data_IF_414846204455
#
_entry.id   IF_414846204455
#
_cell.length_a   1.000
_cell.length_b   1.000
_cell.length_c   1.000
_cell.angle_alpha   90.00
_cell.angle_beta   90.00
_cell.angle_gamma   90.00
#
_symmetry.space_group_name_H-M   'P 1'
#
loop_
_entity.id
_entity.type
_entity.pdbx_description
1 polymer ?
#
# COMPACT_ATOMS: atom_id res chain seq x y z
N UNK A 1 55.55 20.27 -21.50
CA UNK A 1 54.65 20.43 -20.56
C UNK A 1 53.39 20.92 -21.22
N UNK A 2 52.94 20.51 -22.68
CA UNK A 2 52.34 19.12 -22.81
C UNK A 2 51.76 18.85 -21.88
N UNK A 3 49.86 19.00 -22.03
CA UNK A 3 48.92 18.31 -21.41
C UNK A 3 48.33 19.58 -20.16
N UNK A 4 47.75 20.54 -20.79
CA UNK A 4 46.57 21.00 -19.62
C UNK A 4 45.43 21.47 -20.70
N UNK A 5 45.25 22.17 -22.37
CA UNK A 5 44.27 22.45 -22.54
C UNK A 5 43.32 21.85 -23.70
N UNK A 6 42.70 20.53 -22.51
CA UNK A 6 41.63 19.38 -24.16
C UNK A 6 40.05 19.65 -22.86
N UNK A 7 39.61 20.42 -22.47
CA UNK A 7 38.33 20.23 -21.55
C UNK A 7 37.32 22.08 -22.15
N UNK A 8 38.01 22.90 -22.92
CA UNK A 8 36.82 23.83 -22.97
C UNK A 8 35.80 23.53 -24.25
N UNK A 9 36.78 22.96 -24.99
CA UNK A 9 35.75 22.93 -26.62
C UNK A 9 34.62 21.58 -26.79
N UNK A 10 33.59 21.90 -26.56
CA UNK A 10 32.57 20.91 -26.79
C UNK A 10 31.14 21.87 -26.29
N UNK A 11 31.15 22.82 -25.32
CA UNK A 11 30.04 23.57 -25.21
C UNK A 11 28.95 24.28 -25.99
N UNK A 12 29.43 24.40 -27.09
CA UNK A 12 28.89 25.26 -27.92
C UNK A 12 28.07 24.71 -29.28
N UNK A 13 28.14 23.74 -29.39
CA UNK A 13 27.32 23.19 -30.26
C UNK A 13 26.43 22.15 -29.66
N UNK A 14 26.50 21.58 -28.88
CA UNK A 14 25.70 21.00 -27.96
C UNK A 14 24.19 21.81 -27.57
N UNK A 15 24.37 22.91 -26.86
CA UNK A 15 23.79 24.33 -26.70
C UNK A 15 22.51 24.20 -27.73
N UNK A 16 22.68 24.78 -29.21
CA UNK A 16 21.71 24.46 -30.30
C UNK A 16 21.16 23.79 -30.39
N UNK A 17 21.81 22.44 -30.63
CA UNK A 17 20.91 21.34 -30.88
C UNK A 17 20.17 20.81 -29.82
N UNK A 18 20.68 21.32 -28.27
CA UNK A 18 19.61 20.75 -27.44
C UNK A 18 18.34 22.26 -27.09
N UNK A 19 18.64 22.91 -27.62
CA UNK A 19 17.42 24.35 -27.56
C UNK A 19 16.38 23.81 -28.69
N UNK A 20 16.83 23.02 -29.63
CA UNK A 20 15.37 22.28 -31.14
C UNK A 20 15.44 21.38 -30.54
N UNK A 21 15.58 20.44 -29.98
CA UNK A 21 15.06 19.47 -28.88
C UNK A 21 14.44 20.04 -27.42
N UNK A 22 14.74 20.69 -27.60
CA UNK A 22 13.75 21.41 -25.96
C UNK A 22 12.76 22.43 -27.26
N UNK A 23 12.58 22.69 -28.25
CA UNK A 23 11.33 23.49 -28.74
C UNK A 23 10.75 22.46 -29.30
N UNK A 24 11.29 21.29 -29.63
CA UNK A 24 10.52 19.95 -29.67
C UNK A 24 10.13 19.58 -28.49
N UNK A 25 10.11 19.95 -26.80
CA UNK A 25 9.64 19.17 -25.98
C UNK A 25 8.27 20.01 -25.51
N UNK A 26 8.00 21.33 -26.69
CA UNK A 26 6.16 21.19 -26.89
C UNK A 26 5.51 20.31 -27.04
N UNK A 27 6.38 18.90 -27.41
CA UNK A 27 5.50 18.36 -27.53
C UNK A 27 4.61 18.19 -26.66
N UNK A 28 3.24 18.17 -26.94
CA UNK A 28 1.88 18.39 -26.13
C UNK A 28 1.94 17.48 -25.17
N UNK A 29 2.26 18.65 -23.75
CA UNK A 29 2.64 17.58 -22.76
C UNK A 29 2.25 16.28 -22.54
N UNK A 30 2.89 15.29 -22.41
CA UNK A 30 2.46 14.17 -22.11
C UNK A 30 1.52 13.88 -21.12
N UNK A 31 1.90 14.84 -19.85
CA UNK A 31 1.24 14.56 -18.94
C UNK A 31 0.84 15.77 -18.34
N UNK A 32 -0.76 16.60 -18.31
CA UNK A 32 -1.36 17.46 -18.03
C UNK A 32 -1.46 18.09 -16.40
N UNK A 33 -0.85 19.41 -16.29
CA UNK A 33 -1.07 19.89 -14.90
C UNK A 33 -1.67 20.76 -13.66
N UNK A 34 -2.70 20.36 -13.09
CA UNK A 34 -3.74 20.85 -12.48
C UNK A 34 -3.05 21.65 -11.23
N UNK A 35 -3.44 23.31 -11.63
CA UNK A 35 -3.02 24.17 -10.21
C UNK A 35 -4.56 24.17 -9.37
N UNK A 36 -4.59 24.64 -7.87
CA UNK A 36 -5.65 24.88 -7.12
C UNK A 36 -5.63 26.47 -6.88
N UNK A 37 -6.00 27.17 -6.54
CA UNK A 37 -6.09 28.36 -6.12
C UNK A 37 -7.25 28.67 -4.90
N UNK A 38 -6.51 29.82 -3.91
CA UNK A 38 -7.54 30.32 -2.85
C UNK A 38 -8.97 30.68 -3.59
N UNK A 39 -9.71 30.32 -2.78
CA UNK A 39 -10.75 31.57 -3.60
C UNK A 39 -10.86 32.60 -3.12
N UNK A 40 -11.39 33.58 -3.99
CA UNK A 40 -11.40 35.06 -4.04
C UNK A 40 -12.62 35.19 -2.68
N UNK A 41 -12.11 35.69 -1.43
CA UNK A 41 -13.28 35.67 -0.47
C UNK A 41 -13.31 37.59 0.34
N UNK A 42 -12.98 38.52 -0.88
CA UNK A 42 -12.91 39.39 -0.49
C UNK A 42 -14.57 39.90 0.09
N UNK A 43 -15.37 39.55 -0.43
CA UNK A 43 -16.73 40.02 -0.15
C UNK A 43 -17.67 38.68 1.16
N UNK A 44 -16.50 38.00 1.13
CA UNK A 44 -16.84 37.11 2.93
C UNK A 44 -16.36 37.60 4.36
N UNK A 45 -17.62 36.89 5.02
CA UNK A 45 -17.22 37.71 6.44
C UNK A 45 -16.11 37.18 7.14
N UNK A 46 -15.18 37.85 7.97
CA UNK A 46 -13.66 37.68 8.19
C UNK A 46 -14.17 36.01 8.82
N UNK A 47 -14.61 35.57 9.50
CA UNK A 47 -15.29 34.62 10.24
C UNK A 47 -15.35 33.35 9.58
N UNK A 48 -15.66 33.78 7.66
CA UNK A 48 -15.59 32.33 6.81
C UNK A 48 -14.28 32.34 6.26
N UNK A 49 -13.46 33.25 6.17
CA UNK A 49 -12.24 33.40 5.29
C UNK A 49 -11.13 32.68 5.44
N UNK A 50 -11.42 31.49 6.37
CA UNK A 50 -10.71 29.82 6.60
C UNK A 50 -11.25 29.18 5.14
N UNK A 51 -12.39 29.14 4.55
CA UNK A 51 -13.24 28.53 3.73
C UNK A 51 -12.25 28.69 2.70
N UNK A 52 -11.94 29.94 2.76
CA UNK A 52 -11.36 29.83 0.98
C UNK A 52 -9.83 29.54 1.14
N UNK A 53 -9.22 28.96 1.76
CA UNK A 53 -7.92 27.68 1.50
C UNK A 53 -8.51 26.77 2.13
N UNK A 54 -9.90 26.55 3.09
CA UNK A 54 -9.64 24.46 3.62
C UNK A 54 -10.22 24.18 2.18
N UNK A 55 -11.31 24.42 1.60
CA UNK A 55 -12.13 24.12 0.52
C UNK A 55 -12.05 23.83 -0.71
N UNK A 56 -10.80 24.73 -1.31
CA UNK A 56 -9.95 23.89 -2.25
C UNK A 56 -8.81 22.95 -2.29
N UNK A 57 -8.56 23.10 -0.77
CA UNK A 57 -7.69 21.63 -0.32
C UNK A 57 -8.13 20.14 -0.26
N UNK A 58 -9.79 20.49 0.42
CA UNK A 58 -10.72 19.44 0.90
C UNK A 58 -10.65 18.65 -0.29
N UNK A 59 -11.39 19.58 -1.40
CA UNK A 59 -11.95 19.28 -2.97
C UNK A 59 -10.56 18.96 -3.81
N UNK A 60 -9.38 19.11 -3.82
CA UNK A 60 -8.43 18.82 -4.26
C UNK A 60 -8.46 17.16 -3.51
N UNK A 61 -8.26 17.21 -2.20
CA UNK A 61 -8.18 15.81 -1.38
C UNK A 61 -9.35 14.67 -1.79
N UNK A 62 -10.31 15.09 -2.28
CA UNK A 62 -11.86 14.27 -2.53
C UNK A 62 -11.44 14.01 -4.20
N UNK A 63 -10.55 15.12 -4.94
CA UNK A 63 -10.19 14.41 -6.32
C UNK A 63 -9.01 13.63 -6.62
N UNK A 64 -8.51 13.39 -5.68
CA UNK A 64 -7.19 12.20 -5.84
C UNK A 64 -7.15 11.02 -6.49
N UNK A 65 -8.40 10.33 -6.87
CA UNK A 65 -8.62 9.43 -7.53
C UNK A 65 -8.63 10.21 -9.05
N UNK A 66 -9.04 11.05 -9.30
CA UNK A 66 -8.88 11.64 -10.75
C UNK A 66 -7.32 12.02 -11.41
N UNK A 67 -7.17 10.43 -12.02
CA UNK A 67 -5.40 10.60 -12.54
C UNK A 67 -5.07 11.39 -14.13
N UNK A 68 -6.60 11.25 -14.92
CA UNK A 68 -6.53 11.22 -16.21
C UNK A 68 -7.33 12.19 -16.82
N UNK A 69 -7.28 12.65 -18.00
CA UNK A 69 -8.55 13.51 -18.87
C UNK A 69 -8.31 12.97 -19.80
N UNK A 70 -9.37 12.99 -20.69
CA UNK A 70 -9.82 12.79 -22.25
C UNK A 70 -9.88 14.55 -22.67
N UNK A 71 -8.83 15.18 -23.35
CA UNK A 71 -9.25 16.26 -23.28
C UNK A 71 -10.26 16.60 -24.97
N UNK A 72 -11.22 17.07 -24.98
CA UNK A 72 -12.15 17.06 -26.24
C UNK A 72 -11.22 17.84 -27.43
N UNK A 73 -12.37 17.61 -28.45
CA UNK A 73 -11.52 17.77 -29.78
C UNK A 73 -11.04 19.38 -29.90
N UNK A 74 -12.03 20.07 -29.43
CA UNK A 74 -11.56 21.61 -29.51
C UNK A 74 -10.63 21.52 -28.64
N UNK A 75 -10.40 20.99 -27.40
CA UNK A 75 -9.22 21.77 -26.49
C UNK A 75 -8.03 21.23 -26.99
N UNK A 76 -7.84 19.57 -28.18
CA UNK A 76 -6.98 19.20 -28.53
C UNK A 76 -6.82 19.87 -29.85
N UNK A 77 -7.26 20.88 -30.76
CA UNK A 77 -7.35 21.72 -31.81
C UNK A 77 -6.29 22.51 -31.28
N UNK A 78 -7.02 23.39 -30.06
CA UNK A 78 -6.49 24.90 -29.62
C UNK A 78 -5.39 24.60 -29.03
N UNK A 79 -4.87 23.16 -28.80
CA UNK A 79 -3.41 22.92 -27.48
C UNK A 79 -2.50 23.10 -28.95
N UNK A 80 -2.60 22.70 -29.82
CA UNK A 80 -1.92 22.06 -31.29
C UNK A 80 -1.73 23.58 -32.09
N UNK A 81 -2.96 24.45 -32.18
CA UNK A 81 -2.41 25.61 -32.36
C UNK A 81 -1.81 26.73 -31.53
N UNK A 82 -1.75 26.63 -30.34
CA UNK A 82 -0.77 27.08 -29.98
C UNK A 82 0.53 26.31 -29.44
N UNK A 83 0.64 25.49 -29.86
CA UNK A 83 2.03 24.44 -29.82
C UNK A 83 2.99 25.00 -31.12
N UNK A 84 1.86 25.30 -32.13
CA UNK A 84 2.84 25.94 -33.23
C UNK A 84 3.05 27.06 -33.25
N UNK A 85 2.22 28.16 -32.62
CA UNK A 85 2.82 29.16 -32.52
C UNK A 85 3.83 29.41 -31.64
N UNK A 86 3.71 28.89 -30.44
CA UNK A 86 4.98 28.07 -29.93
C UNK A 86 6.67 28.16 -30.33
N UNK A 87 6.15 27.22 -30.97
CA UNK A 87 7.41 26.29 -31.89
C UNK A 87 8.17 27.54 -33.23
N UNK A 88 7.08 28.38 -33.74
CA UNK A 88 7.55 29.60 -34.49
C UNK A 88 8.43 30.62 -33.87
N UNK A 89 7.43 30.88 -33.03
CA UNK A 89 7.89 31.94 -31.84
C UNK A 89 9.48 31.65 -31.20
N UNK A 90 9.68 30.39 -30.95
CA UNK A 90 11.16 29.98 -30.50
C UNK A 90 11.91 29.69 -31.44
N UNK A 91 11.58 28.91 -32.85
CA UNK A 91 12.32 29.34 -33.91
C UNK A 91 12.60 30.53 -34.55
N UNK A 92 11.58 31.38 -34.45
CA UNK A 92 12.45 32.85 -34.67
C UNK A 92 13.70 33.71 -33.71
N UNK A 93 13.09 33.48 -32.49
CA UNK A 93 14.45 33.75 -31.17
C UNK A 93 15.33 33.40 -31.40
N UNK A 94 15.48 31.88 -31.53
CA UNK A 94 16.98 30.84 -31.79
C UNK A 94 17.30 31.51 -33.08
N UNK A 95 16.78 31.53 -34.49
CA UNK A 95 17.40 32.21 -35.19
C UNK A 95 17.99 33.62 -35.12
N UNK A 96 17.30 34.86 -34.42
CA UNK A 96 17.83 36.03 -34.02
C UNK A 96 19.03 36.09 -33.15
N UNK A 97 18.97 35.04 -32.01
CA UNK A 97 19.96 34.67 -31.29
C UNK A 97 21.69 34.14 -32.26
N UNK A 98 21.20 33.53 -32.77
CA UNK A 98 22.12 32.98 -33.89
C UNK A 98 22.86 33.74 -35.00
N UNK A 99 22.00 34.59 -35.50
CA UNK A 99 22.07 35.85 -36.25
C UNK A 99 23.55 37.15 -35.30
N UNK A 100 22.84 37.46 -34.02
CA UNK A 100 23.59 38.22 -33.48
C UNK A 100 24.94 37.43 -32.76
N UNK A 101 24.62 36.12 -33.10
CA UNK A 101 25.99 35.59 -32.78
C UNK A 101 26.92 35.42 -33.62
N UNK A 102 26.44 35.09 -34.47
CA UNK A 102 27.76 35.04 -36.10
C UNK A 102 28.34 36.78 -36.19
N UNK A 103 26.80 37.60 -36.02
CA UNK A 103 27.86 39.33 -36.27
C UNK A 103 28.49 39.51 -34.97
N UNK A 104 28.69 39.20 -33.95
CA UNK A 104 29.52 39.41 -32.69
C UNK A 104 30.84 38.63 -33.45
N UNK A 105 30.78 37.53 -33.69
CA UNK A 105 31.98 36.92 -34.19
C UNK A 105 32.84 37.49 -35.13
N UNK A 106 32.31 38.13 -36.56
CA UNK A 106 32.48 39.23 -37.90
C UNK A 106 33.15 40.15 -37.06
N UNK A 107 32.68 40.79 -36.19
CA UNK A 107 33.00 42.27 -35.74
C UNK A 107 34.44 41.69 -34.94
N UNK A 108 34.51 40.85 -34.42
CA UNK A 108 35.78 40.45 -33.37
C UNK A 108 36.74 40.80 -33.38
N UNK A 109 37.72 41.32 -33.16
CA UNK A 109 39.08 42.09 -33.19
C UNK A 109 40.36 40.79 -33.14
N UNK A 110 40.19 39.51 -32.84
CA UNK A 110 40.96 38.33 -32.56
C UNK A 110 41.71 37.92 -33.63
N UNK A 111 42.97 37.03 -33.90
CA UNK A 111 43.41 36.31 -34.82
C UNK A 111 42.70 36.18 -35.48
N UNK A 112 43.01 36.12 -36.85
CA UNK A 112 42.29 36.20 -38.34
C UNK A 112 41.55 34.65 -38.42
N UNK A 113 42.91 33.82 -38.40
CA UNK A 113 42.27 31.97 -38.55
C UNK A 113 41.32 31.66 -37.63
N UNK A 114 41.32 32.15 -35.99
CA UNK A 114 40.42 31.82 -35.38
C UNK A 114 39.35 32.05 -35.55
N UNK A 115 38.55 33.20 -36.25
CA UNK A 115 37.92 34.46 -36.60
C UNK A 115 37.12 33.40 -37.97
N UNK A 116 37.85 33.33 -38.58
CA UNK A 116 37.26 32.44 -39.64
C UNK A 116 36.96 31.00 -39.49
N UNK A 117 37.60 30.17 -38.77
CA UNK A 117 36.95 28.83 -38.02
C UNK A 117 35.44 29.48 -37.15
N UNK A 118 35.02 30.42 -36.45
CA UNK A 118 33.96 30.38 -35.73
C UNK A 118 33.07 31.12 -36.22
N UNK A 119 33.26 31.84 -37.41
CA UNK A 119 32.18 32.15 -38.23
C UNK A 119 31.78 31.12 -39.15
N UNK A 120 32.70 29.80 -39.42
CA UNK A 120 32.48 29.00 -40.03
C UNK A 120 31.28 28.01 -39.71
N UNK A 121 31.20 28.17 -38.15
CA UNK A 121 30.89 27.59 -37.29
C UNK A 121 29.40 28.22 -37.03
N UNK A 122 28.91 29.56 -36.43
CA UNK A 122 28.01 30.25 -36.43
C UNK A 122 27.20 30.28 -37.74
N UNK A 123 27.28 30.41 -39.07
CA UNK A 123 26.96 30.26 -40.20
C UNK A 123 25.94 28.88 -40.74
N UNK A 124 26.67 28.09 -40.13
CA UNK A 124 26.18 26.85 -39.99
C UNK A 124 25.06 26.66 -38.97
N UNK A 125 25.23 27.32 -38.13
CA UNK A 125 24.30 27.49 -36.96
C UNK A 125 23.13 28.66 -37.11
N UNK A 126 23.78 29.72 -37.74
CA UNK A 126 22.11 30.15 -38.81
C UNK A 126 21.74 29.56 -39.67
N UNK A 127 22.13 28.49 -40.92
CA UNK A 127 21.55 27.87 -41.60
C UNK A 127 20.96 27.10 -41.08
N UNK A 128 21.32 25.98 -39.84
CA UNK A 128 20.11 25.37 -39.16
C UNK A 128 19.11 25.84 -38.83
N UNK A 129 19.31 26.84 -38.13
CA UNK A 129 18.16 27.55 -37.32
C UNK A 129 17.24 28.11 -38.44
N UNK A 130 17.28 28.70 -39.59
CA UNK A 130 16.76 29.00 -40.14
C UNK A 130 15.85 27.69 -40.86
N UNK A 131 16.66 27.09 -41.17
CA UNK A 131 16.01 26.00 -42.04
C UNK A 131 14.76 24.96 -40.78
N UNK A 132 14.70 24.96 -39.63
CA UNK A 132 14.50 25.14 -38.33
C UNK A 132 12.94 25.80 -38.61
N UNK A 133 12.55 27.59 -38.89
CA UNK A 133 11.81 28.17 -38.69
C UNK A 133 11.05 28.15 -40.17
N UNK A 134 11.66 27.57 -41.18
CA UNK A 134 11.28 27.17 -42.36
C UNK A 134 10.26 26.01 -42.31
N UNK A 135 11.12 25.15 -41.47
CA UNK A 135 10.31 24.23 -41.37
C UNK A 135 8.81 24.43 -40.12
N UNK A 136 8.52 24.94 -39.31
CA UNK A 136 8.07 25.36 -38.28
C UNK A 136 6.80 25.97 -39.34
N UNK A 137 7.19 27.16 -39.87
CA UNK A 137 5.71 27.60 -40.96
C UNK A 137 5.45 26.90 -41.88
N UNK A 138 6.34 25.60 -42.46
CA UNK A 138 5.44 24.97 -42.97
C UNK A 138 4.42 23.88 -42.70
N UNK A 139 4.66 23.76 -41.02
CA UNK A 139 4.07 23.20 -40.22
C UNK A 139 2.64 23.45 -39.78
N UNK A 140 2.34 24.84 -40.40
CA UNK A 140 0.82 25.71 -40.03
C UNK A 140 -0.13 25.21 -40.89
N UNK A 141 0.01 24.42 -41.56
CA UNK A 141 -1.05 23.87 -42.67
C UNK A 141 -1.53 22.77 -41.78
N UNK A 142 -2.57 22.65 -41.12
CA UNK A 142 -3.84 22.08 -41.05
C UNK A 142 -3.64 21.02 -39.88
N UNK A 143 -3.72 21.58 -38.34
CA UNK A 143 -3.85 20.06 -37.74
C UNK A 143 -5.57 19.52 -37.16
N UNK A 144 -5.63 19.00 -38.25
CA UNK A 144 -7.15 17.76 -37.85
C UNK A 144 -7.02 17.70 -36.37
N UNK A 145 -7.73 17.80 -35.60
CA UNK A 145 -8.67 17.23 -34.57
C UNK A 145 -7.44 15.71 -34.25
N UNK A 146 -6.95 15.58 -33.55
CA UNK A 146 -6.61 14.29 -33.11
C UNK A 146 -7.27 13.59 -32.88
N UNK A 147 -7.65 11.90 -32.29
CA UNK A 147 -8.36 11.83 -31.70
C UNK A 147 -8.67 11.55 -30.26
N UNK A 148 -9.35 11.72 -29.63
CA UNK A 148 -9.58 11.58 -28.65
C UNK A 148 -8.67 10.97 -27.54
N UNK A 149 -7.71 11.46 -27.04
CA UNK A 149 -6.57 10.62 -26.43
C UNK A 149 -6.71 10.94 -24.78
N UNK A 150 -6.50 9.49 -24.19
CA UNK A 150 -6.34 9.76 -22.48
C UNK A 150 -4.94 10.56 -22.92
N UNK A 151 -4.82 11.24 -21.58
CA UNK A 151 -3.69 11.71 -20.54
C UNK A 151 -3.38 11.95 -19.15
N UNK A 152 -1.98 11.55 -18.87
CA UNK A 152 -2.54 11.84 -17.17
C UNK A 152 -2.41 13.05 -16.96
N UNK A 153 -3.15 13.31 -16.13
CA UNK A 153 -3.45 14.54 -14.96
C UNK A 153 -1.91 13.62 -13.58
N UNK A 154 -1.48 15.42 -13.33
CA UNK A 154 -0.63 15.29 -12.08
C UNK A 154 -0.78 16.73 -11.46
N UNK A 155 -1.22 16.92 -10.19
CA UNK A 155 -1.31 18.03 -9.53
C UNK A 155 0.02 19.00 -9.37
N UNK A 156 -0.19 20.18 -9.78
CA UNK A 156 1.21 21.23 -9.52
C UNK A 156 1.83 20.80 -8.43
N UNK A 157 3.01 20.86 -8.89
CA UNK A 157 4.33 20.33 -7.68
C UNK A 157 4.02 21.24 -6.13
N UNK A 158 4.08 22.39 -6.41
CA UNK A 158 4.01 23.18 -5.03
C UNK A 158 2.80 23.01 -3.99
N UNK A 159 1.96 22.10 -4.46
CA UNK A 159 1.12 21.33 -4.04
C UNK A 159 1.49 20.36 -3.10
N UNK A 160 2.13 19.58 -3.24
CA UNK A 160 3.03 18.42 -2.30
C UNK A 160 3.06 19.19 -0.84
N UNK A 161 3.22 20.35 -0.66
CA UNK A 161 3.79 21.29 0.28
C UNK A 161 2.49 21.93 1.83
N UNK A 162 1.49 21.51 0.42
CA UNK A 162 0.20 22.29 0.98
C UNK A 162 -0.40 23.67 0.55
N UNK A 163 0.71 24.10 -0.36
CA UNK A 163 0.38 25.75 -1.23
C UNK A 163 -0.70 25.56 -1.71
N UNK A 164 -1.64 26.81 -2.16
CA UNK A 164 -2.22 26.81 -3.14
C UNK A 164 -1.59 28.06 -3.71
N UNK A 165 -1.81 27.81 -4.88
CA UNK A 165 -1.94 29.70 -6.02
C UNK A 165 -3.04 30.40 -4.86
N UNK A 166 -2.53 31.91 -4.52
CA UNK A 166 -2.93 33.01 -4.51
C UNK A 166 -3.96 33.97 -5.47
N UNK A 167 -4.78 33.99 -4.86
CA UNK A 167 -6.20 33.99 -6.18
C UNK A 167 -5.55 35.24 -7.34
N UNK A 168 -5.35 34.12 -8.22
CA UNK A 168 -4.67 35.01 -10.03
C UNK A 168 -5.81 36.24 -10.31
N UNK A 169 -4.83 37.20 -10.44
CA UNK A 169 -5.80 38.67 -10.60
C UNK A 169 -5.60 38.04 -12.54
N UNK A 170 -4.81 37.99 -13.25
CA UNK A 170 -4.98 37.02 -14.27
C UNK A 170 -4.61 35.72 -14.45
N UNK A 171 -6.28 34.91 -14.86
CA UNK A 171 -5.67 33.14 -14.92
C UNK A 171 -4.92 32.70 -16.02
N UNK A 172 -5.08 33.43 -17.29
CA UNK A 172 -4.50 33.24 -18.14
C UNK A 172 -2.93 33.59 -18.45
N UNK A 173 -2.23 34.56 -17.69
CA UNK A 173 -1.18 34.89 -17.14
C UNK A 173 -0.69 33.73 -16.45
N UNK A 174 -1.09 33.73 -15.45
CA UNK A 174 -0.77 32.27 -14.05
C UNK A 174 -0.67 31.05 -14.23
N UNK A 175 -1.71 30.83 -15.30
CA UNK A 175 -1.22 29.57 -16.00
C UNK A 175 -0.21 29.46 -17.13
N UNK A 176 0.37 30.40 -17.92
CA UNK A 176 1.71 31.03 -18.58
C UNK A 176 2.76 30.83 -17.65
N UNK A 177 2.70 31.49 -16.43
CA UNK A 177 3.86 31.51 -15.92
C UNK A 177 4.13 30.34 -14.95
N UNK A 178 3.41 29.81 -14.49
CA UNK A 178 3.28 28.82 -13.32
C UNK A 178 3.45 27.46 -14.14
N UNK A 179 3.29 27.13 -15.74
CA UNK A 179 2.87 26.27 -16.37
C UNK A 179 2.13 25.35 -15.95
N UNK A 180 0.78 26.08 -15.76
CA UNK A 180 -0.25 25.24 -15.34
C UNK A 180 -1.65 24.78 -17.09
N UNK A 181 -1.55 23.52 -16.89
CA UNK A 181 -2.48 23.32 -18.01
C UNK A 181 -4.14 23.65 -17.45
N UNK A 182 -4.57 23.33 -16.29
CA UNK A 182 -5.96 23.33 -16.28
C UNK A 182 -5.86 24.14 -14.30
N UNK A 183 -6.85 25.04 -14.49
CA UNK A 183 -6.97 25.82 -12.92
C UNK A 183 -8.08 25.78 -12.61
N UNK A 184 -8.02 25.21 -11.10
CA UNK A 184 -9.15 25.58 -10.19
C UNK A 184 -9.43 27.09 -9.39
N UNK A 185 -10.10 27.33 -9.51
CA UNK A 185 -10.63 28.94 -8.71
C UNK A 185 -11.92 29.26 -8.66
N UNK A 186 -12.01 30.23 -7.74
CA UNK A 186 -13.57 30.18 -7.33
C UNK A 186 -13.59 31.85 -6.57
N UNK A 187 -14.56 31.45 -6.13
CA UNK A 187 -15.39 32.79 -4.87
C UNK A 187 -16.12 32.32 -3.68
N UNK A 188 -15.68 32.77 -2.65
CA UNK A 188 -16.23 32.91 -1.88
C UNK A 188 -17.62 34.11 -0.79
N UNK A 189 -18.52 33.58 -0.96
CA UNK A 189 -19.56 35.07 -1.04
C UNK A 189 -20.24 34.65 0.48
N UNK A 190 -21.23 35.55 1.28
CA UNK A 190 -22.09 35.55 2.18
C UNK A 190 -23.14 35.55 1.25
N UNK A 191 -24.39 34.27 1.92
CA UNK A 191 -25.69 34.45 1.31
C UNK A 191 -26.60 34.34 2.71
N UNK A 192 -26.92 35.19 3.39
CA UNK A 192 -27.14 35.28 4.97
C UNK A 192 -26.38 34.81 6.16
N UNK A 193 -26.80 33.10 6.67
CA UNK A 193 -26.58 32.54 7.53
C UNK A 193 -25.62 31.62 6.57
N UNK A 194 -25.49 31.41 5.27
CA UNK A 194 -25.06 30.22 4.44
C UNK A 194 -23.62 30.77 4.17
N UNK A 195 -22.77 29.88 3.45
CA UNK A 195 -21.75 30.74 2.55
C UNK A 195 -21.91 29.95 0.93
N UNK A 196 -22.10 30.74 0.16
CA UNK A 196 -22.11 30.55 -1.53
C UNK A 196 -20.67 30.32 -1.60
N UNK A 197 -20.22 29.52 -2.14
CA UNK A 197 -18.83 29.15 -2.82
C UNK A 197 -19.05 28.46 -4.16
N UNK A 198 -18.70 29.47 -5.24
CA UNK A 198 -18.38 29.46 -6.58
C UNK A 198 -17.09 28.53 -6.93
N UNK A 199 -16.92 27.67 -7.68
CA UNK A 199 -15.92 27.19 -8.26
C UNK A 199 -16.14 27.15 -9.85
N UNK A 200 -14.60 26.95 -10.31
CA UNK A 200 -14.84 27.12 -11.42
C UNK A 200 -13.40 26.09 -12.18
N UNK A 201 -13.34 25.49 -13.23
CA UNK A 201 -12.26 25.16 -14.11
C UNK A 201 -11.64 25.56 -15.22
N UNK A 202 -10.74 25.95 -15.00
CA UNK A 202 -10.36 26.45 -16.63
C UNK A 202 -9.60 26.07 -17.18
N UNK A 203 -9.17 26.00 -18.62
CA UNK A 203 -8.29 25.16 -19.34
C UNK A 203 -7.61 26.16 -20.00
N UNK A 204 -6.28 26.23 -20.16
CA UNK A 204 -5.56 27.16 -20.71
C UNK A 204 -5.26 26.91 -22.00
N UNK A 205 -5.59 25.76 -22.55
CA UNK A 205 -5.07 25.73 -24.00
C UNK A 205 -6.43 26.24 -24.91
N UNK A 206 -7.65 26.28 -24.18
CA UNK A 206 -8.79 27.15 -24.90
C UNK A 206 -9.26 28.32 -24.34
N UNK A 207 -8.16 29.16 -23.42
CA UNK A 207 -8.49 30.00 -22.83
C UNK A 207 -10.04 30.44 -22.14
N UNK A 208 -10.37 29.37 -21.96
CA UNK A 208 -12.13 28.97 -21.17
C UNK A 208 -12.24 28.30 -20.40
N UNK A 209 -13.24 29.21 -19.30
CA UNK A 209 -13.79 28.24 -18.14
C UNK A 209 -14.78 26.97 -18.45
N UNK A 210 -14.04 25.84 -18.31
CA UNK A 210 -15.07 24.71 -19.57
C UNK A 210 -16.68 24.20 -18.38
N UNK A 211 -15.97 24.30 -16.75
CA UNK A 211 -16.84 24.17 -15.48
C UNK A 211 -17.30 24.93 -14.71
N UNK A 212 -18.47 25.44 -14.24
CA UNK A 212 -18.59 26.22 -12.99
C UNK A 212 -19.76 25.85 -12.30
N UNK A 213 -19.51 25.49 -11.00
CA UNK A 213 -20.30 24.83 -9.76
C UNK A 213 -20.97 26.22 -8.94
N UNK A 214 -21.71 26.26 -8.47
CA UNK A 214 -21.93 27.05 -7.18
C UNK A 214 -22.91 26.52 -5.97
N UNK A 215 -22.42 26.17 -5.03
CA UNK A 215 -23.13 25.40 -3.85
C UNK A 215 -23.47 26.42 -2.37
N UNK A 216 -24.62 26.10 -1.83
CA UNK A 216 -24.60 26.71 -0.52
C UNK A 216 -24.42 26.03 0.43
N UNK A 217 -24.17 26.10 1.34
CA UNK A 217 -23.28 25.22 2.74
C UNK A 217 -23.18 26.45 3.76
N UNK A 218 -23.55 25.63 5.24
CA UNK A 218 -23.27 26.43 6.35
C UNK A 218 -21.99 26.43 6.71
N UNK A 219 -21.26 27.27 7.34
CA UNK A 219 -20.04 27.23 7.77
C UNK A 219 -19.51 26.42 8.45
N UNK A 220 -20.28 25.58 9.21
CA UNK A 220 -19.63 24.47 10.01
C UNK A 220 -20.09 23.22 9.32
N UNK A 221 -20.17 22.65 8.07
CA UNK A 221 -20.82 21.92 7.20
C UNK A 221 -19.87 22.04 6.33
N UNK A 222 -18.86 22.24 5.55
CA UNK A 222 -17.60 22.08 4.45
C UNK A 222 -17.55 20.83 3.94
N UNK A 223 -17.82 19.57 4.85
CA UNK A 223 -17.73 18.21 4.01
C UNK A 223 -18.60 17.95 2.82
N UNK A 224 -19.95 18.28 3.33
CA UNK A 224 -21.30 18.32 2.36
C UNK A 224 -21.32 19.12 1.82
N UNK A 225 -20.24 20.58 1.55
CA UNK A 225 -20.01 21.39 0.37
C UNK A 225 -19.10 20.90 -0.35
N UNK A 226 -18.09 20.19 0.33
CA UNK A 226 -17.43 19.25 -0.81
C UNK A 226 -17.49 17.94 -1.63
N UNK A 227 -18.69 17.41 -0.69
CA UNK A 227 -19.30 16.20 -1.53
C UNK A 227 -20.24 16.69 -2.52
N UNK A 228 -20.78 17.68 -2.63
CA UNK A 228 -21.47 18.19 -3.83
C UNK A 228 -20.90 19.14 -5.32
N UNK A 229 -19.99 19.07 -4.71
CA UNK A 229 -19.03 19.83 -5.79
C UNK A 229 -18.10 18.48 -6.73
N UNK A 230 -18.46 17.19 -5.50
CA UNK A 230 -17.12 15.90 -6.26
C UNK A 230 -17.48 15.40 -7.60
N UNK A 231 -18.97 15.45 -7.74
CA UNK A 231 -19.04 14.88 -8.82
C UNK A 231 -18.80 15.53 -10.62
N UNK A 232 -19.21 16.49 -10.18
CA UNK A 232 -19.33 17.90 -10.98
C UNK A 232 -17.94 18.09 -11.67
N UNK A 233 -17.23 18.54 -10.55
CA UNK A 233 -15.65 18.81 -11.00
C UNK A 233 -14.81 17.70 -11.23
N UNK A 234 -15.54 16.24 -10.88
CA UNK A 234 -14.46 15.45 -11.33
C UNK A 234 -15.15 14.89 -12.82
N UNK A 235 -15.93 15.14 -13.05
CA UNK A 235 -16.49 15.09 -14.43
C UNK A 235 -16.06 15.82 -15.54
N UNK A 236 -16.05 17.28 -15.18
CA UNK A 236 -15.26 18.44 -15.52
C UNK A 236 -13.64 18.07 -15.70
N UNK A 237 -13.12 17.40 -14.70
CA UNK A 237 -11.38 17.21 -14.89
C UNK A 237 -11.13 15.97 -15.61
N UNK A 238 -11.94 14.91 -15.48
CA UNK A 238 -11.85 13.77 -16.81
C UNK A 238 -12.34 14.29 -18.14
N UNK A 239 -13.03 15.06 -18.28
CA UNK A 239 -13.58 15.49 -19.60
C UNK A 239 -14.52 14.85 -20.06
N UNK A 240 -14.80 13.59 -19.94
CA UNK A 240 -16.39 13.06 -20.02
C UNK A 240 -17.06 12.16 -18.62
N UNK A 241 -18.43 11.72 -18.97
CA UNK A 241 -18.86 10.71 -17.57
C UNK A 241 -17.97 10.10 -16.87
N UNK A 242 -18.60 9.38 -15.73
CA UNK A 242 -18.12 8.51 -15.44
C UNK A 242 -18.92 7.68 -14.26
N UNK A 243 -18.44 7.05 -13.59
CA UNK A 243 -19.74 6.43 -12.63
C UNK A 243 -18.27 5.58 -11.75
N UNK A 244 -17.95 5.82 -10.40
CA UNK A 244 -17.94 4.93 -9.54
C UNK A 244 -19.06 4.14 -8.55
N UNK A 245 -18.31 2.98 -8.65
CA UNK A 245 -18.79 1.48 -8.00
C UNK A 245 -18.30 1.46 -6.29
N UNK A 246 -19.52 1.23 -5.46
CA UNK A 246 -19.08 1.40 -4.06
C UNK A 246 -19.98 0.24 -3.64
N UNK A 247 -19.28 -0.59 -3.18
CA UNK A 247 -20.00 -1.91 -2.30
C UNK A 247 -19.96 -2.04 -1.00
N UNK A 248 -20.85 -2.15 -0.11
CA UNK A 248 -20.62 -2.00 1.28
C UNK A 248 -21.54 -3.49 1.57
N UNK A 249 -20.91 -4.53 2.47
CA UNK A 249 -21.35 -5.40 3.24
C UNK A 249 -21.46 -5.68 4.91
N UNK A 250 -22.41 -6.24 5.17
CA UNK A 250 -22.89 -6.85 6.61
C UNK A 250 -22.85 -8.28 6.43
N UNK A 251 -22.29 -8.98 7.28
CA UNK A 251 -21.76 -8.31 8.40
C UNK A 251 -19.91 -7.58 7.13
N UNK A 252 -19.21 -6.96 8.44
CA UNK A 252 -18.31 -6.32 7.87
C UNK A 252 -16.92 -7.10 7.45
N UNK A 253 -16.74 -8.34 7.66
CA UNK A 253 -15.69 -9.69 7.61
C UNK A 253 -16.43 -10.12 6.19
N UNK A 254 -17.38 -10.16 5.35
CA UNK A 254 -17.51 -10.24 4.22
C UNK A 254 -16.77 -10.03 3.02
N UNK A 255 -16.63 -10.98 2.46
CA UNK A 255 -16.02 -10.88 1.39
C UNK A 255 -16.04 -10.97 -0.14
N UNK A 256 -16.49 -9.55 -0.56
CA UNK A 256 -17.07 -9.22 -2.24
C UNK A 256 -15.85 -9.84 -3.22
N UNK A 257 -16.64 -10.16 -4.40
CA UNK A 257 -15.70 -10.43 -5.05
C UNK A 257 -16.54 -10.14 -6.61
N UNK A 258 -16.16 -9.17 -7.21
CA UNK A 258 -16.25 -9.11 -8.55
C UNK A 258 -15.87 -10.04 -10.09
N UNK A 259 -16.88 -10.61 -10.46
CA UNK A 259 -16.64 -11.61 -11.62
C UNK A 259 -16.06 -11.17 -12.57
N UNK A 260 -14.66 -11.55 -13.10
CA UNK A 260 -13.80 -11.18 -13.99
C UNK A 260 -12.92 -10.01 -13.21
N UNK A 261 -12.74 -10.27 -12.08
CA UNK A 261 -11.68 -9.06 -11.18
C UNK A 261 -10.60 -9.73 -9.91
N UNK A 262 -9.41 -9.94 -10.07
CA UNK A 262 -8.65 -10.80 -9.23
C UNK A 262 -9.24 -9.93 -7.53
N UNK A 263 -9.39 -8.43 -7.65
CA UNK A 263 -9.52 -7.62 -6.31
C UNK A 263 -10.48 -6.70 -6.63
N UNK A 264 -11.44 -6.56 -5.64
CA UNK A 264 -12.14 -5.03 -6.24
C UNK A 264 -11.75 -4.01 -5.17
N UNK A 265 -11.52 -3.04 -5.17
CA UNK A 265 -11.55 -1.37 -4.38
C UNK A 265 -12.56 -0.80 -4.50
N UNK A 266 -13.80 -0.67 -3.37
CA UNK A 266 -14.30 0.37 -3.34
C UNK A 266 -14.19 2.08 -3.89
N UNK A 267 -14.82 2.22 -5.35
CA UNK A 267 -14.64 3.68 -5.31
C UNK A 267 -14.58 3.44 -6.62
N UNK A 268 -14.20 2.14 -7.16
CA UNK A 268 -13.72 1.92 -8.74
C UNK A 268 -14.30 2.73 -9.53
N UNK A 269 -13.43 3.33 -10.82
CA UNK A 269 -13.96 4.38 -11.64
C UNK A 269 -14.04 3.44 -13.03
N UNK A 270 -15.78 3.96 -13.66
CA UNK A 270 -15.78 3.19 -15.02
C UNK A 270 -16.71 4.36 -15.87
N UNK A 271 -15.95 4.59 -17.22
CA UNK A 271 -16.34 5.17 -18.48
C UNK A 271 -17.11 4.70 -18.98
N UNK A 272 -17.10 3.36 -19.33
CA UNK A 272 -18.15 2.91 -20.00
C UNK A 272 -19.48 2.18 -19.83
N UNK A 273 -20.28 1.64 -19.76
CA UNK A 273 -21.44 1.18 -19.40
C UNK A 273 -21.24 -0.30 -19.13
N UNK A 274 -21.35 -0.82 -17.98
CA UNK A 274 -20.67 -2.42 -17.54
C UNK A 274 -21.97 -2.67 -16.21
N UNK A 275 -21.87 -4.12 -16.77
CA UNK A 275 -22.94 -5.24 -16.65
C UNK A 275 -21.50 -5.82 -15.65
N UNK A 276 -22.07 -6.03 -14.33
CA UNK A 276 -21.17 -6.53 -13.42
C UNK A 276 -21.72 -7.74 -12.51
N UNK A 277 -21.11 -8.67 -11.87
CA UNK A 277 -21.46 -9.88 -11.07
C UNK A 277 -21.18 -9.56 -9.55
N UNK A 278 -21.61 -9.44 -8.70
CA UNK A 278 -20.96 -8.89 -7.21
C UNK A 278 -21.49 -10.20 -6.59
N UNK A 279 -20.35 -11.31 -6.30
CA UNK A 279 -20.22 -12.33 -5.44
C UNK A 279 -19.93 -11.84 -4.01
N UNK A 280 -20.86 -12.05 -2.98
CA UNK A 280 -20.84 -11.63 -1.41
C UNK A 280 -20.50 -12.65 -0.65
N UNK A 281 -19.47 -13.02 0.16
CA UNK A 281 -19.87 -14.39 0.92
C UNK A 281 -19.25 -13.97 2.56
N UNK A 282 -19.77 -14.59 3.66
CA UNK A 282 -19.02 -14.25 4.78
C UNK A 282 -19.32 -15.84 5.56
N UNK A 283 -18.60 -15.77 6.39
CA UNK A 283 -18.28 -17.40 7.36
C UNK A 283 -20.08 -17.61 8.03
N UNK A 284 -20.53 -18.65 7.59
CA UNK A 284 -22.04 -18.96 8.79
C UNK A 284 -23.09 -18.16 7.76
N UNK A 285 -22.48 -17.50 6.80
CA UNK A 285 -23.81 -16.74 5.83
C UNK A 285 -24.11 -17.55 4.72
N UNK A 286 -25.30 -17.11 4.33
CA UNK A 286 -25.70 -17.49 2.96
C UNK A 286 -25.00 -16.79 2.12
N UNK A 287 -24.27 -17.25 0.57
CA UNK A 287 -23.35 -16.14 -0.07
C UNK A 287 -24.14 -16.01 -1.43
N UNK A 288 -24.31 -14.81 -1.86
CA UNK A 288 -25.31 -14.33 -2.73
C UNK A 288 -24.61 -13.62 -3.72
N UNK A 289 -25.07 -13.92 -4.83
CA UNK A 289 -24.61 -13.16 -6.22
C UNK A 289 -25.90 -12.51 -6.68
N UNK A 290 -25.18 -10.63 -6.76
CA UNK A 290 -25.84 -9.58 -6.89
C UNK A 290 -25.58 -8.86 -8.29
N UNK A 291 -26.58 -8.65 -9.55
CA UNK A 291 -25.97 -8.04 -10.76
C UNK A 291 -26.03 -7.41 -10.26
N UNK A 292 -24.82 -6.40 -11.00
CA UNK A 292 -24.97 -4.44 -10.93
C UNK A 292 -24.93 -4.11 -12.76
N UNK A 293 -25.53 -3.46 -12.82
CA UNK A 293 -25.46 -2.04 -13.68
C UNK A 293 -24.59 -0.84 -13.16
N UNK A 294 -23.39 -0.80 -14.34
CA UNK A 294 -22.96 1.07 -14.17
C UNK A 294 -23.25 1.73 -15.28
N UNK A 295 -23.72 2.60 -14.74
CA UNK A 295 -23.87 3.74 -16.59
C UNK A 295 -23.16 4.61 -15.92
N UNK A 296 -22.48 5.42 -16.86
CA UNK A 296 -21.51 6.54 -16.98
C UNK A 296 -22.62 7.53 -16.15
N UNK A 297 -22.01 9.04 -15.78
CA UNK A 297 -23.45 9.45 -15.52
C UNK A 297 -23.79 9.28 -13.74
N UNK A 298 -23.91 8.42 -13.17
CA UNK A 298 -24.76 7.86 -11.93
C UNK A 298 -24.03 7.08 -11.45
N UNK A 299 -23.13 7.26 -9.55
CA UNK A 299 -22.63 6.37 -8.61
C UNK A 299 -23.54 5.23 -8.79
N UNK A 300 -22.63 4.15 -8.67
CA UNK A 300 -23.42 2.87 -8.50
C UNK A 300 -23.04 2.66 -7.29
N UNK A 301 -24.06 2.62 -6.14
CA UNK A 301 -23.39 2.14 -4.70
C UNK A 301 -24.34 1.01 -4.45
N UNK A 302 -23.86 0.11 -4.04
CA UNK A 302 -24.53 -1.65 -3.60
C UNK A 302 -24.57 -1.88 -1.91
N UNK A 303 -25.37 -1.68 -0.90
CA UNK A 303 -25.40 -2.29 0.24
C UNK A 303 -26.13 -3.72 0.37
N UNK A 304 -25.01 -4.83 0.68
CA UNK A 304 -25.66 -5.96 1.07
C UNK A 304 -25.58 -6.72 2.01
N UNK A 305 -26.83 -7.19 2.86
CA UNK A 305 -26.86 -7.34 3.85
C UNK A 305 -27.03 -9.21 3.54
N UNK A 306 -26.30 -10.17 4.63
CA UNK A 306 -26.19 -11.26 4.13
C UNK A 306 -26.73 -12.00 4.97
N UNK A 307 -27.86 -13.00 5.00
CA UNK A 307 -28.36 -13.54 5.78
C UNK A 307 -27.67 -14.63 6.76
N UNK A 308 -28.19 -15.53 7.43
CA UNK A 308 -26.89 -16.67 8.41
C UNK A 308 -27.93 -17.86 7.48
N UNK A 309 -26.80 -18.39 7.26
CA UNK A 309 -27.56 -20.02 7.25
C UNK A 309 -28.82 -20.89 7.69
N UNK A 310 -29.75 -21.75 7.55
CA UNK A 310 -30.76 -21.90 8.35
C UNK A 310 -29.51 -23.17 9.24
N UNK A 311 -29.65 -23.39 10.34
CA UNK A 311 -29.08 -24.56 11.22
C UNK A 311 -30.29 -25.12 11.83
N UNK A 312 -30.07 -26.50 11.79
CA UNK A 312 -31.52 -27.60 12.40
C UNK A 312 -30.56 -27.69 13.97
N UNK A 313 -31.67 -28.01 14.56
CA UNK A 313 -31.11 -28.19 16.28
C UNK A 313 -30.47 -29.35 16.24
N UNK A 314 -29.57 -29.37 17.50
CA UNK A 314 -28.67 -30.40 17.60
C UNK A 314 -29.43 -31.12 19.28
N UNK A 315 -29.64 -32.51 19.08
CA UNK A 315 -30.20 -32.93 20.28
C UNK A 315 -28.58 -33.38 21.27
N UNK A 316 -28.21 -33.17 22.27
CA UNK A 316 -27.23 -33.40 23.12
C UNK A 316 -27.63 -34.85 24.42
N UNK A 317 -27.06 -35.54 24.18
CA UNK A 317 -27.34 -36.37 25.03
C UNK A 317 -26.24 -37.23 25.85
N UNK A 318 -26.52 -37.83 27.28
CA UNK A 318 -25.21 -38.16 28.45
C UNK A 318 -25.34 -39.41 28.91
N UNK A 319 -24.32 -40.28 29.30
CA UNK A 319 -24.52 -41.61 29.74
C UNK A 319 -23.66 -41.20 31.32
N UNK A 320 -24.42 -41.01 32.29
CA UNK A 320 -25.37 -41.01 33.11
C UNK A 320 -26.46 -39.57 32.29
N UNK A 321 -27.38 -39.79 32.41
CA UNK A 321 -28.26 -38.64 32.15
C UNK A 321 -28.03 -37.67 33.42
N UNK A 322 -28.59 -36.11 33.14
CA UNK A 322 -28.40 -35.14 33.64
C UNK A 322 -26.87 -34.31 34.07
N UNK A 323 -26.29 -34.27 33.06
CA UNK A 323 -25.20 -33.85 33.28
C UNK A 323 -25.44 -32.31 32.98
N UNK A 324 -24.66 -31.35 33.22
CA UNK A 324 -24.88 -29.53 32.78
C UNK A 324 -24.29 -29.55 31.84
N UNK A 325 -24.69 -29.02 30.58
CA UNK A 325 -23.89 -28.68 29.10
C UNK A 325 -23.43 -27.62 29.33
N UNK A 326 -22.68 -27.29 29.02
CA UNK A 326 -21.89 -25.93 28.74
C UNK A 326 -21.24 -25.68 27.19
N UNK A 327 -21.97 -24.50 26.47
CA UNK A 327 -21.69 -23.89 25.25
C UNK A 327 -20.34 -22.41 25.38
N UNK A 328 -19.75 -22.79 24.89
CA UNK A 328 -18.81 -21.83 24.10
C UNK A 328 -18.43 -21.30 26.02
N UNK A 329 -18.66 -21.51 27.22
CA UNK A 329 -18.23 -21.67 28.14
C UNK A 329 -19.25 -21.21 29.17
N UNK A 330 -20.63 -20.80 28.73
CA UNK A 330 -21.57 -20.37 29.18
C UNK A 330 -22.77 -21.90 29.53
N UNK A 331 -23.51 -21.77 30.72
CA UNK A 331 -24.38 -23.31 31.24
C UNK A 331 -25.77 -22.81 30.04
N UNK A 332 -25.59 -24.35 29.59
CA UNK A 332 -27.40 -23.55 28.91
C UNK A 332 -28.49 -24.81 29.45
N UNK A 333 -27.56 -25.74 30.30
CA UNK A 333 -29.23 -26.57 30.32
C UNK A 333 -28.42 -27.71 30.87
N UNK A 334 -29.21 -29.00 31.21
CA UNK A 334 -28.64 -30.71 31.45
C UNK A 334 -29.06 -31.45 30.60
N UNK A 335 -28.56 -32.50 29.86
CA UNK A 335 -28.94 -33.46 29.26
C UNK A 335 -30.20 -34.63 29.36
N UNK A 336 -31.02 -34.94 28.86
CA UNK A 336 -30.96 -34.79 27.40
C UNK A 336 -31.00 -33.20 26.96
N UNK A 337 -30.64 -32.20 26.58
CA UNK A 337 -31.27 -30.77 26.27
C UNK A 337 -31.07 -31.15 24.55
N UNK A 338 -32.08 -30.04 23.70
CA UNK A 338 -32.23 -29.65 22.28
C UNK A 338 -31.19 -28.37 22.24
N UNK A 339 -30.23 -28.19 21.17
CA UNK A 339 -29.56 -26.97 21.17
C UNK A 339 -30.49 -26.20 20.10
N UNK A 340 -30.64 -24.85 19.69
CA UNK A 340 -31.03 -24.23 18.58
C UNK A 340 -29.71 -24.28 17.96
N UNK A 341 -30.02 -25.15 16.39
CA UNK A 341 -28.83 -25.11 15.54
C UNK A 341 -27.69 -23.74 15.33
N UNK A 342 -26.70 -24.04 15.27
CA UNK A 342 -25.87 -23.18 15.00
C UNK A 342 -24.64 -22.82 13.34
N UNK A 343 -24.45 -22.06 12.74
CA UNK A 343 -24.03 -22.61 11.64
C UNK A 343 -22.14 -22.14 11.86
N UNK A 344 -21.91 -22.53 13.20
CA UNK A 344 -20.23 -22.34 12.97
C UNK A 344 -19.58 -23.40 13.96
N UNK A 345 -18.31 -23.30 14.39
CA UNK A 345 -18.15 -24.48 15.61
C UNK A 345 -18.11 -23.86 16.69
N UNK A 346 -18.80 -24.30 17.54
CA UNK A 346 -18.94 -24.41 19.37
C UNK A 346 -18.28 -25.41 20.21
N UNK A 347 -17.50 -25.33 21.30
CA UNK A 347 -16.93 -25.77 22.09
C UNK A 347 -18.35 -26.64 23.51
N UNK A 348 -18.89 -27.65 23.21
CA UNK A 348 -19.29 -28.37 24.44
C UNK A 348 -18.40 -29.24 25.34
N UNK A 349 -19.19 -28.49 26.28
CA UNK A 349 -18.48 -29.21 28.08
C UNK A 349 -19.82 -29.60 28.27
N UNK A 350 -19.65 -30.99 29.52
CA UNK A 350 -20.83 -31.79 30.15
C UNK A 350 -20.07 -31.86 31.23
N UNK A 351 -20.93 -31.43 32.44
CA UNK A 351 -20.30 -31.89 33.67
C UNK A 351 -21.27 -32.40 34.52
N UNK A 352 -20.90 -33.64 35.26
CA UNK A 352 -21.83 -34.25 35.89
C UNK A 352 -21.32 -34.66 37.34
N UNK A 353 -22.13 -34.63 38.52
CA UNK A 353 -21.33 -34.97 39.87
C UNK A 353 -20.16 -36.35 40.13
N UNK A 354 -19.47 -36.00 40.37
CA UNK A 354 -18.62 -37.68 40.28
C UNK A 354 -18.36 -37.98 39.24
N UNK A 355 -17.88 -37.32 38.26
CA UNK A 355 -17.80 -37.95 36.65
C UNK A 355 -16.80 -36.75 35.83
N UNK A 356 -16.12 -37.40 35.36
CA UNK A 356 -15.13 -36.61 34.92
C UNK A 356 -15.65 -35.71 33.62
N UNK A 357 -15.05 -34.11 33.34
CA UNK A 357 -15.49 -33.54 32.47
C UNK A 357 -15.20 -34.38 31.14
N UNK A 358 -16.09 -33.84 30.03
CA UNK A 358 -16.25 -34.36 28.70
C UNK A 358 -16.26 -33.26 27.90
N UNK A 359 -15.37 -32.83 26.78
CA UNK A 359 -15.32 -31.49 25.99
C UNK A 359 -15.16 -32.13 24.34
N UNK A 360 -16.20 -31.51 23.67
CA UNK A 360 -16.07 -31.55 22.06
C UNK A 360 -16.34 -30.46 21.88
N UNK A 361 -15.71 -30.33 20.33
CA UNK A 361 -15.94 -29.33 19.10
C UNK A 361 -16.78 -29.61 18.26
N UNK A 362 -18.14 -29.61 18.33
CA UNK A 362 -19.19 -29.30 17.13
C UNK A 362 -18.98 -28.33 16.36
N UNK A 363 -18.85 -28.44 14.84
CA UNK A 363 -19.49 -27.49 13.81
C UNK A 363 -20.68 -27.97 13.41
N UNK A 364 -21.19 -26.62 13.04
CA UNK A 364 -23.16 -26.68 13.29
C UNK A 364 -23.21 -27.95 12.39
N UNK A 365 -24.59 -28.93 12.81
CA UNK A 365 -25.19 -30.08 12.39
C UNK A 365 -25.30 -29.82 11.02
N UNK A 366 -25.42 -31.46 10.53
CA UNK A 366 -25.96 -32.09 9.33
C UNK A 366 -27.06 -32.25 10.28
N UNK A 367 -28.57 -32.04 9.38
CA UNK A 367 -29.98 -32.64 9.89
C UNK A 367 -29.78 -33.71 10.73
N UNK A 368 -30.36 -33.78 11.89
CA UNK A 368 -30.81 -35.00 12.66
C UNK A 368 -29.04 -35.49 13.68
N UNK A 369 -28.52 -34.79 13.71
CA UNK A 369 -27.03 -35.19 14.67
C UNK A 369 -27.46 -34.74 16.29
N UNK A 370 -27.87 -36.36 16.66
CA UNK A 370 -27.64 -36.65 17.73
C UNK A 370 -26.08 -36.81 18.26
N UNK A 371 -25.84 -35.81 19.68
CA UNK A 371 -24.50 -36.51 20.13
C UNK A 371 -24.74 -36.60 21.39
N UNK A 372 -23.90 -38.17 21.64
CA UNK A 372 -24.11 -39.09 22.71
C UNK A 372 -22.43 -39.07 23.48
N UNK A 373 -22.58 -38.50 24.87
CA UNK A 373 -21.37 -38.63 25.22
C UNK A 373 -21.41 -39.65 26.36
N UNK A 374 -20.11 -40.56 26.52
CA UNK A 374 -20.16 -41.69 27.55
C UNK A 374 -19.24 -40.71 28.74
N UNK A 375 -19.52 -40.55 30.22
CA UNK A 375 -18.79 -40.04 31.24
C UNK A 375 -18.25 -41.27 31.79
N UNK A 376 -16.99 -40.95 32.26
CA UNK A 376 -16.36 -41.73 32.82
C UNK A 376 -16.35 -41.12 34.56
N UNK A 377 -16.08 -42.23 35.58
CA UNK A 377 -15.90 -41.58 37.15
C UNK A 377 -14.79 -40.73 37.04
N UNK A 378 -15.12 -39.65 37.70
CA UNK A 378 -14.11 -39.08 38.18
C UNK A 378 -13.12 -39.81 39.70
N UNK A 379 -11.80 -39.74 39.23
CA UNK A 379 -10.81 -39.72 40.07
C UNK A 379 -10.44 -38.56 41.29
N UNK A 380 -11.51 -38.13 41.47
CA UNK A 380 -11.49 -37.30 42.79
C UNK A 380 -10.26 -35.78 42.95
N UNK A 381 -9.27 -35.97 41.40
CA UNK A 381 -8.64 -34.85 41.46
C UNK A 381 -8.61 -34.38 40.35
N UNK A 382 -8.71 -32.75 40.72
CA UNK A 382 -8.67 -32.29 39.61
C UNK A 382 -7.91 -31.93 37.97
N UNK A 383 -8.56 -31.75 37.08
CA UNK A 383 -7.32 -31.48 35.71
C UNK A 383 -6.46 -30.82 36.20
N UNK A 384 -6.41 -29.14 36.73
CA UNK A 384 -5.40 -28.44 36.97
C UNK A 384 -4.57 -29.12 38.31
N UNK A 385 -4.69 -30.38 38.77
CA UNK A 385 -3.53 -30.30 39.77
C UNK A 385 -2.91 -31.63 39.42
N UNK A 386 -3.76 -32.53 38.52
CA UNK A 386 -2.92 -33.78 37.59
C UNK A 386 -2.24 -32.70 36.61
N UNK A 387 -2.17 -31.58 36.00
CA UNK A 387 -1.60 -30.96 35.01
C UNK A 387 -0.19 -30.10 35.75
N UNK A 388 -0.68 -29.72 36.42
CA UNK A 388 0.45 -29.12 37.35
C UNK A 388 1.21 -30.39 38.12
N UNK A 389 1.03 -31.16 38.58
CA UNK A 389 1.95 -32.23 38.88
C UNK A 389 3.02 -32.62 38.14
N UNK A 390 2.05 -33.39 36.48
CA UNK A 390 3.25 -33.32 35.66
C UNK A 390 4.08 -33.00 35.31
N UNK A 391 3.42 -31.84 35.01
CA UNK A 391 4.58 -30.25 34.58
C UNK A 391 5.79 -29.93 35.39
N UNK A 392 5.30 -30.45 36.85
CA UNK A 392 6.08 -30.00 38.03
C UNK A 392 7.19 -31.00 37.38
N UNK A 393 6.97 -32.24 37.43
CA UNK A 393 7.66 -33.38 37.78
C UNK A 393 8.78 -33.25 36.59
N UNK A 394 8.25 -33.03 35.63
CA UNK A 394 8.99 -32.73 33.90
C UNK A 394 9.84 -31.46 34.15
N UNK A 395 9.81 -30.52 34.38
CA UNK A 395 10.33 -29.57 34.38
C UNK A 395 11.65 -29.67 35.90
N UNK A 396 11.12 -30.57 36.93
CA UNK A 396 11.97 -30.68 37.77
C UNK A 396 13.03 -31.94 37.18
N UNK A 397 12.64 -32.76 36.22
CA UNK A 397 14.00 -33.75 35.90
C UNK A 397 14.08 -33.21 34.96
N UNK A 398 13.97 -32.53 33.62
CA UNK A 398 14.18 -31.96 33.13
C UNK A 398 16.02 -30.60 33.63
N UNK A 399 15.48 -30.15 34.14
CA UNK A 399 16.22 -29.36 35.24
C UNK A 399 17.54 -29.98 35.46
N UNK A 400 17.35 -31.11 36.46
CA UNK A 400 18.39 -32.20 37.01
C UNK A 400 19.13 -32.91 35.52
N UNK A 401 18.54 -33.08 34.88
CA UNK A 401 19.68 -33.89 33.27
C UNK A 401 20.12 -32.48 32.63
N UNK A 402 19.53 -31.35 32.65
CA UNK A 402 20.57 -29.81 31.65
C UNK A 402 21.68 -30.35 32.97
N UNK A 403 21.30 -29.89 34.16
CA UNK A 403 22.23 -29.70 35.22
C UNK A 403 23.37 -30.54 35.21
N UNK A 404 23.12 -31.52 35.10
CA UNK A 404 24.02 -32.90 34.98
C UNK A 404 25.20 -32.81 33.48
N UNK A 405 25.00 -32.05 32.39
CA UNK A 405 25.58 -32.19 31.07
C UNK A 405 27.20 -31.36 31.62
N UNK A 406 27.26 -30.35 32.18
CA UNK A 406 28.68 -29.12 32.49
C UNK A 406 29.79 -30.76 32.71
N UNK A 407 29.03 -30.77 33.49
CA UNK A 407 30.14 -32.27 34.17
C UNK A 407 30.53 -33.30 33.34
N UNK A 408 29.46 -33.59 32.63
CA UNK A 408 29.95 -34.89 31.28
C UNK A 408 30.56 -34.28 30.54
N UNK A 409 30.21 -33.35 30.39
CA UNK A 409 31.33 -32.57 28.89
C UNK A 409 32.81 -31.93 29.39
N UNK A 410 33.09 -31.20 30.28
CA UNK A 410 34.15 -31.25 31.11
C UNK A 410 35.17 -32.53 31.37
N UNK A 411 34.36 -33.51 31.86
CA UNK A 411 35.08 -34.63 31.98
C UNK A 411 35.42 -34.84 31.04
N UNK A 412 34.25 -35.58 30.24
CA UNK A 412 35.13 -35.72 28.93
C UNK A 412 36.50 -34.97 27.73
N UNK A 413 36.28 -33.71 28.04
CA UNK A 413 37.14 -32.73 28.25
C UNK A 413 38.72 -32.90 28.56
N UNK A 414 38.52 -33.12 30.04
CA UNK A 414 39.89 -34.17 30.74
C UNK A 414 40.25 -35.18 30.14
N UNK A 415 39.45 -36.21 30.11
CA UNK A 415 39.84 -37.74 29.36
C UNK A 415 40.29 -37.36 28.22
N UNK A 416 39.77 -36.71 27.14
CA UNK A 416 40.73 -36.20 26.03
C UNK A 416 42.29 -36.07 26.27
N UNK A 417 42.24 -34.67 26.89
CA UNK A 417 43.57 -33.83 27.05
C UNK A 417 44.94 -34.48 27.92
N UNK A 418 43.81 -35.61 28.76
CA UNK A 418 45.20 -36.70 29.41
C UNK A 418 45.43 -37.52 28.05
N UNK A 419 43.94 -38.55 27.39
CA UNK A 419 44.84 -39.51 26.46
C UNK A 419 45.62 -38.38 25.16
N UNK A 420 45.60 -37.24 24.79
CA UNK A 420 46.16 -37.06 23.70
C UNK A 420 47.78 -36.71 24.65
N UNK A 421 47.79 -35.88 25.92
CA UNK A 421 49.23 -35.82 26.55
C UNK A 421 49.95 -36.87 26.84
N UNK A 422 49.41 -38.32 26.92
CA UNK A 422 50.08 -39.28 26.97
C UNK A 422 50.34 -39.73 25.66
N UNK A 423 49.57 -40.05 24.52
CA UNK A 423 49.91 -40.79 23.59
C UNK A 423 51.25 -39.16 22.76
N UNK A 424 51.59 -37.88 23.32
CA UNK A 424 52.20 -37.22 22.67
C UNK A 424 53.41 -37.21 23.35
N UNK A 425 53.66 -37.54 24.72
CA UNK A 425 54.61 -37.75 25.94
C UNK A 425 55.33 -38.95 25.32
N UNK A 426 54.83 -40.53 24.83
CA UNK A 426 55.25 -41.71 24.74
C UNK A 426 55.78 -41.12 23.36
N UNK A 427 55.10 -40.43 22.14
CA UNK A 427 55.76 -40.23 21.01
C UNK A 427 57.40 -39.19 21.07
N UNK A 428 57.46 -38.26 22.26
CA UNK A 428 58.12 -37.35 22.13
C UNK A 428 59.85 -38.27 22.58
N UNK A 429 59.37 -39.94 23.11
CA UNK A 429 60.42 -40.11 23.50
C UNK A 429 61.03 -39.81 25.21
N UNK A 430 60.22 -39.46 25.78
CA UNK A 430 60.16 -38.73 27.43
C UNK A 430 60.16 -40.45 28.18
N UNK A 431 60.99 -40.64 28.25
CA UNK A 431 60.70 -42.38 28.98
C UNK A 431 60.86 -41.98 30.74
N UNK A 432 60.77 -41.18 31.76
CA UNK A 432 60.84 -40.93 33.53
C UNK A 432 59.23 -41.85 33.49
N UNK A 433 59.61 -42.49 33.95
CA UNK A 433 58.39 -43.44 34.59
C UNK A 433 57.37 -42.66 35.80
N UNK A 434 57.77 -41.69 36.67
CA UNK A 434 57.29 -40.98 37.04
C UNK A 434 56.44 -40.02 36.43
N UNK A 435 56.29 -39.59 35.22
CA UNK A 435 55.86 -38.62 34.79
C UNK A 435 54.54 -39.40 33.84
N UNK A 436 55.42 -40.73 33.32
CA UNK A 436 54.08 -41.85 32.59
C UNK A 436 53.12 -42.11 33.75
N UNK A 437 53.31 -42.35 34.66
CA UNK A 437 52.40 -43.20 35.90
C UNK A 437 51.59 -41.77 36.19
N UNK A 438 51.95 -40.51 36.05
CA UNK A 438 51.20 -39.53 36.60
C UNK A 438 50.24 -39.02 35.40
N UNK A 439 50.49 -39.25 34.07
CA UNK A 439 49.50 -39.23 33.03
C UNK A 439 48.48 -40.33 33.39
N UNK A 440 48.90 -41.11 33.14
CA UNK A 440 48.36 -42.45 33.39
C UNK A 440 47.37 -42.57 34.71
N UNK A 441 47.48 -41.97 35.80
CA UNK A 441 46.27 -42.33 37.03
C UNK A 441 45.85 -40.69 36.64
N UNK A 442 45.82 -39.85 36.16
CA UNK A 442 44.80 -38.86 35.35
C UNK A 442 43.95 -39.27 34.80
N UNK A 443 44.74 -39.83 33.54
CA UNK A 443 43.67 -40.21 32.41
C UNK A 443 42.52 -41.12 33.56
N UNK A 444 43.18 -42.18 33.45
CA UNK A 444 42.16 -43.26 34.84
C UNK A 444 41.24 -42.45 35.13
N UNK A 445 41.43 -41.99 36.06
CA UNK A 445 40.67 -40.51 37.29
C UNK A 445 39.59 -39.50 36.04
N UNK A 446 40.04 -39.01 34.99
CA UNK A 446 39.23 -38.71 34.20
C UNK A 446 38.37 -39.22 33.39
N UNK A 447 38.34 -40.43 32.87
CA UNK A 447 37.87 -41.27 32.21
C UNK A 447 36.58 -42.05 33.17
N UNK A 448 37.05 -42.23 34.49
CA UNK A 448 36.21 -43.02 35.22
C UNK A 448 35.16 -41.81 35.89
N UNK A 449 35.59 -40.33 35.82
CA UNK A 449 34.87 -39.12 36.26
C UNK A 449 33.84 -39.45 34.84
N UNK A 450 34.24 -39.48 34.31
CA UNK A 450 33.12 -39.27 32.73
C UNK A 450 32.13 -40.07 32.65
N UNK A 451 32.62 -41.73 32.44
CA UNK A 451 31.96 -42.73 32.48
C UNK A 451 30.80 -42.37 33.37
N UNK A 452 30.96 -42.15 34.69
CA UNK A 452 30.31 -42.02 35.91
C UNK A 452 29.04 -41.30 35.83
N UNK A 453 29.88 -39.58 35.41
CA UNK A 453 28.79 -38.71 35.41
C UNK A 453 27.84 -38.51 34.10
N UNK A 454 28.67 -39.50 32.75
CA UNK A 454 27.25 -39.81 31.76
C UNK A 454 26.78 -40.58 32.03
N UNK A 455 27.10 -41.97 32.72
CA UNK A 455 25.83 -42.76 33.30
C UNK A 455 24.64 -42.17 33.86
N UNK A 456 25.00 -41.08 35.08
CA UNK A 456 24.13 -40.33 35.81
C UNK A 456 22.87 -39.47 34.60
N UNK A 457 23.94 -38.58 33.59
CA UNK A 457 23.32 -37.84 32.80
C UNK A 457 22.24 -38.64 32.01
N UNK A 458 22.62 -39.80 31.46
CA UNK A 458 21.61 -40.55 31.12
C UNK A 458 20.90 -41.36 31.48
N UNK A 459 20.84 -41.89 32.73
CA UNK A 459 19.78 -41.68 33.23
C UNK A 459 18.69 -40.56 33.67
N UNK A 460 18.98 -39.58 33.80
CA UNK A 460 18.05 -37.98 33.98
C UNK A 460 17.49 -38.14 32.76
N UNK A 461 18.23 -38.29 31.33
CA UNK A 461 17.32 -38.09 30.20
C UNK A 461 16.56 -38.75 30.57
N UNK A 462 16.67 -40.25 30.52
CA UNK A 462 15.35 -41.13 30.84
C UNK A 462 14.13 -40.78 31.03
N UNK A 463 14.48 -40.31 32.78
CA UNK A 463 13.61 -39.80 33.56
C UNK A 463 12.59 -38.38 32.92
N UNK A 464 13.77 -37.95 32.07
CA UNK A 464 13.04 -36.43 31.85
C UNK A 464 11.94 -36.97 30.28
N UNK A 465 12.37 -37.60 29.44
CA UNK A 465 11.82 -38.49 28.80
C UNK A 465 10.29 -39.36 29.06
N UNK A 466 10.44 -39.89 30.27
CA UNK A 466 9.36 -40.71 31.25
C UNK A 466 8.46 -39.82 31.43
N UNK A 467 8.88 -38.36 32.08
CA UNK A 467 7.87 -37.26 33.11
C UNK A 467 7.11 -36.66 31.78
N UNK A 468 7.89 -36.61 30.15
CA UNK A 468 7.44 -35.88 29.56
C UNK A 468 6.12 -36.47 28.67
N UNK A 469 6.32 -37.77 28.22
CA UNK A 469 5.26 -38.56 28.17
C UNK A 469 4.10 -38.36 29.08
N UNK A 470 4.32 -38.35 30.57
CA UNK A 470 3.06 -38.35 31.71
C UNK A 470 2.75 -36.87 31.23
N UNK A 471 3.53 -35.66 31.09
CA UNK A 471 2.82 -34.40 30.86
C UNK A 471 2.19 -34.52 29.58
N UNK A 472 2.32 -34.89 28.36
CA UNK A 472 1.37 -34.76 27.10
C UNK A 472 0.25 -35.63 27.52
N UNK A 473 0.46 -36.48 28.21
CA UNK A 473 -0.90 -37.90 28.16
C UNK A 473 -2.29 -36.93 29.34
N UNK A 474 -1.22 -35.77 30.23
CA UNK A 474 -2.29 -34.89 31.58
C UNK A 474 -2.71 -33.78 30.40
N UNK A 475 -2.43 -33.39 29.18
CA UNK A 475 -2.73 -32.75 28.33
C UNK A 475 -4.01 -32.67 27.90
N UNK A 476 -3.67 -34.08 27.13
CA UNK A 476 -5.14 -34.91 26.77
C UNK A 476 -6.28 -35.29 27.34
#
# INVERSE_FOLDING_TARGET
>A
MWHRTRRARLIGSFLILTVVRMAAAQEARETLTVGWAKLDAAEAPAEYRYAASALPRLLMAALAFVNERTPSTVETAAAAELSDVAAVTLSRDALAAAVRKRDLVALATEDPARRAYELASAEKAVATARKALDAALSAEGGVKAGPETVRPLKPWAEHASGLLLEVPADIAETCADRKLDLIFHGRLRSAGTFMAVDFSLYVASTGQTVWRGTEYAAPDDLESAVAAFVRPAATALFGRPYARLSISADPPDAAVQLAGFDSFQSGQVYFEPAELLANVSASGYQRRSIPISVVPGTDAVLDVSLELKPSEPVTITSDPAGATVYVDAYPVGTTPLELPGFSGSRVIRLVAPGMAEAQMAVRGANEGSALSFQLKESDGVPYRERFNAAKDDFYASLGWFVLSLPVSVLSYGAFRMYFDAESAAVASGISDAATIQSFETRYWTAQTLFWVSAAASAGLAVKAALSLVRYINASE
#
